data_IF_859683206656
#
_entry.id   IF_859683206656
#
_cell.length_a   1.000
_cell.length_b   1.000
_cell.length_c   1.000
_cell.angle_alpha   90.00
_cell.angle_beta   90.00
_cell.angle_gamma   90.00
#
_symmetry.space_group_name_H-M   'P 1'
#
loop_
_entity.id
_entity.type
_entity.pdbx_description
1 polymer ?
#
# COMPACT_ATOMS: atom_id res chain seq x y z
N UNK A 1 -13.92 2.79 47.34
CA UNK A 1 -14.15 2.33 45.88
C UNK A 1 -13.47 3.57 45.18
N UNK A 2 -12.44 3.21 44.85
CA UNK A 2 -11.56 4.59 43.88
C UNK A 2 -12.46 5.00 42.73
N UNK A 3 -12.43 5.66 41.60
CA UNK A 3 -13.02 6.00 40.39
C UNK A 3 -12.70 5.59 39.27
N UNK A 4 -13.29 4.72 38.42
CA UNK A 4 -13.23 4.41 37.45
C UNK A 4 -12.14 5.57 36.10
N UNK A 5 -10.93 4.74 36.39
CA UNK A 5 -10.41 5.91 35.15
C UNK A 5 -10.52 5.34 33.68
N UNK A 6 -11.37 5.45 33.56
CA UNK A 6 -11.63 5.36 31.48
C UNK A 6 -9.87 5.82 30.94
N UNK A 7 -10.08 4.79 30.14
CA UNK A 7 -8.47 5.38 29.31
C UNK A 7 -8.78 6.70 28.22
N UNK A 8 -8.22 8.05 28.65
CA UNK A 8 -8.65 8.80 27.78
C UNK A 8 -8.08 8.64 26.19
N UNK A 9 -8.75 8.56 25.25
CA UNK A 9 -8.87 8.50 24.03
C UNK A 9 -8.07 9.44 23.58
N UNK A 10 -6.47 9.76 23.74
CA UNK A 10 -5.17 10.32 23.04
C UNK A 10 -5.00 9.83 21.53
N UNK A 11 -5.79 10.23 20.71
CA UNK A 11 -5.80 10.57 19.58
C UNK A 11 -6.82 10.99 18.47
N UNK A 12 -6.33 12.27 18.33
CA UNK A 12 -7.32 12.93 17.31
C UNK A 12 -6.35 13.83 16.62
N UNK A 13 -5.76 14.03 15.50
CA UNK A 13 -6.50 14.99 14.43
C UNK A 13 -7.30 13.93 13.52
N UNK A 14 -8.31 14.37 13.69
CA UNK A 14 -9.45 13.73 12.18
C UNK A 14 -8.54 14.62 10.69
N UNK A 15 -7.50 14.13 10.28
CA UNK A 15 -6.79 14.41 8.87
C UNK A 15 -8.47 14.55 7.61
N UNK A 16 -9.05 15.29 7.98
CA UNK A 16 -10.15 15.67 6.85
C UNK A 16 -9.69 14.84 5.35
N UNK A 17 -10.12 14.13 5.71
CA UNK A 17 -9.33 13.64 4.22
C UNK A 17 -10.61 13.40 3.13
N UNK A 18 -10.27 14.22 2.23
CA UNK A 18 -10.94 14.71 0.91
C UNK A 18 -11.24 13.49 0.09
N UNK A 19 -11.15 11.93 0.40
CA UNK A 19 -11.12 10.88 -0.69
C UNK A 19 -12.09 10.42 -0.91
N UNK A 20 -12.61 10.98 -2.19
CA UNK A 20 -13.91 10.83 -2.47
C UNK A 20 -14.28 9.19 -3.38
N UNK A 21 -13.12 8.90 -3.30
CA UNK A 21 -13.10 7.22 -3.99
C UNK A 21 -12.74 6.24 -3.18
N UNK A 22 -13.30 4.77 -3.37
CA UNK A 22 -12.46 4.21 -2.70
C UNK A 22 -10.41 3.54 -2.98
N UNK A 23 -10.16 3.53 -1.65
CA UNK A 23 -8.65 3.47 -1.87
C UNK A 23 -8.49 1.47 -1.89
N UNK A 24 -7.42 1.17 -2.60
CA UNK A 24 -6.99 0.01 -2.61
C UNK A 24 -5.32 0.58 -2.40
N UNK A 25 -5.03 0.23 -1.49
CA UNK A 25 -3.40 0.35 -0.69
C UNK A 25 -2.77 -0.68 -0.95
N UNK A 26 -1.99 -1.17 -1.84
CA UNK A 26 -0.64 -2.24 -1.36
C UNK A 26 0.47 -1.78 -0.59
N UNK A 27 1.14 -1.52 0.32
CA UNK A 27 2.23 -1.32 1.25
C UNK A 27 3.05 -2.37 1.23
N UNK A 28 4.22 -1.87 0.07
CA UNK A 28 5.45 -2.73 -0.10
C UNK A 28 6.94 -2.30 0.58
N UNK A 29 7.63 -2.89 0.35
CA UNK A 29 9.30 -2.77 0.87
C UNK A 29 9.56 -4.08 1.36
N UNK A 30 10.78 -3.98 2.09
CA UNK A 30 11.75 -4.74 2.62
C UNK A 30 11.59 -4.78 4.10
N UNK A 31 11.55 -6.27 4.98
CA UNK A 31 11.44 -6.38 6.34
C UNK A 31 12.38 -5.48 7.24
N UNK A 32 11.25 -4.93 8.40
CA UNK A 32 12.00 -3.50 8.68
C UNK A 32 11.83 -2.50 8.20
N UNK A 33 10.96 -2.14 6.90
CA UNK A 33 10.66 -1.01 6.40
C UNK A 33 9.36 -0.31 6.91
N UNK A 34 8.51 -0.82 8.02
CA UNK A 34 7.96 -0.68 8.33
C UNK A 34 6.35 -0.64 7.88
N UNK A 35 6.27 -1.53 7.20
CA UNK A 35 5.01 -1.75 6.44
C UNK A 35 3.79 -2.02 7.34
N UNK A 36 3.97 -2.38 8.22
CA UNK A 36 2.61 -3.14 9.46
C UNK A 36 2.39 -1.54 9.98
N UNK A 37 3.20 -1.21 10.98
CA UNK A 37 3.19 -0.11 11.07
C UNK A 37 2.25 0.83 10.77
N UNK A 38 2.65 1.34 9.34
CA UNK A 38 2.37 2.34 8.33
C UNK A 38 1.23 2.17 7.74
N UNK A 39 0.77 0.65 7.77
CA UNK A 39 -0.82 0.58 7.00
C UNK A 39 -1.45 0.36 8.06
N UNK A 40 -1.27 -0.24 9.63
CA UNK A 40 -2.09 0.09 10.25
C UNK A 40 -2.66 1.71 10.58
N UNK A 41 -1.93 2.05 10.45
CA UNK A 41 -2.19 4.08 10.72
C UNK A 41 -2.91 4.60 9.58
N UNK A 42 -2.58 4.25 8.20
CA UNK A 42 -2.71 4.39 7.04
C UNK A 42 -4.36 4.01 6.62
N UNK A 43 -4.62 2.58 7.43
CA UNK A 43 -5.84 2.32 7.60
C UNK A 43 -6.85 2.97 8.30
N UNK A 44 -6.51 3.09 9.51
CA UNK A 44 -7.08 3.95 10.73
C UNK A 44 -7.17 5.39 9.81
N UNK A 45 -6.64 6.26 9.30
CA UNK A 45 -6.90 7.53 8.53
C UNK A 45 -7.72 7.33 7.61
N UNK A 46 -7.81 6.55 6.58
CA UNK A 46 -9.03 6.04 5.00
C UNK A 46 -9.97 5.64 6.01
N UNK A 47 -9.84 5.24 7.45
CA UNK A 47 -11.54 4.07 7.81
C UNK A 47 -11.71 3.30 7.22
N UNK A 48 -10.34 2.29 6.38
CA UNK A 48 -10.78 1.38 5.72
C UNK A 48 -10.33 0.38 6.46
N UNK A 49 -10.50 -1.06 6.19
CA UNK A 49 -10.22 -2.09 6.64
C UNK A 49 -8.35 -3.02 6.21
N UNK A 50 -8.10 -3.42 7.14
CA UNK A 50 -5.95 -3.74 7.03
C UNK A 50 -5.72 -5.24 7.16
N UNK A 51 -5.23 -5.55 5.98
CA UNK A 51 -5.17 -6.73 5.72
C UNK A 51 -3.29 -6.95 5.54
N UNK A 52 -2.66 -8.05 6.53
CA UNK A 52 -1.49 -8.05 6.62
C UNK A 52 -1.18 -9.48 5.64
N UNK A 53 0.03 -8.81 4.02
CA UNK A 53 -0.44 -9.90 3.51
C UNK A 53 0.24 -11.52 3.82
N UNK A 54 1.28 -11.23 5.15
CA UNK A 54 1.48 -12.62 5.39
C UNK A 54 1.19 -13.57 6.22
N UNK A 55 -0.09 -13.19 6.61
CA UNK A 55 -1.40 -14.04 7.05
C UNK A 55 -2.33 -14.83 5.32
N UNK A 56 -1.83 -14.39 4.58
CA UNK A 56 -2.52 -15.33 3.47
C UNK A 56 -1.56 -16.10 2.83
N UNK A 57 -0.47 -16.62 3.80
CA UNK A 57 0.52 -17.53 3.30
C UNK A 57 -0.19 -18.88 3.58
N UNK A 58 -0.02 -19.87 2.53
CA UNK A 58 -0.45 -20.91 3.04
C UNK A 58 0.22 -21.61 3.89
N UNK A 59 -0.27 -23.05 4.85
CA UNK A 59 0.23 -23.79 5.85
C UNK A 59 1.39 -24.34 5.60
N UNK A 60 2.14 -24.58 3.81
CA UNK A 60 3.08 -25.17 3.80
C UNK A 60 4.22 -24.20 3.57
N UNK A 61 3.65 -23.09 3.34
CA UNK A 61 4.65 -22.03 3.67
C UNK A 61 5.04 -21.43 4.90
N UNK A 62 4.16 -21.35 5.48
CA UNK A 62 4.17 -21.24 7.02
C UNK A 62 5.43 -22.09 7.52
N UNK A 63 5.12 -23.27 7.10
CA UNK A 63 5.94 -24.69 7.77
C UNK A 63 6.99 -24.34 7.35
N UNK A 64 7.61 -24.13 6.00
CA UNK A 64 8.96 -23.83 5.48
C UNK A 64 9.33 -22.62 6.22
N UNK A 65 8.94 -21.57 6.27
CA UNK A 65 9.35 -20.31 7.02
C UNK A 65 9.84 -20.66 8.36
N UNK A 66 8.90 -21.10 8.97
CA UNK A 66 9.73 -21.90 10.40
C UNK A 66 10.59 -22.79 10.36
N UNK A 67 10.98 -23.46 9.24
CA UNK A 67 11.86 -24.46 9.53
C UNK A 67 13.35 -23.69 8.79
N UNK A 68 13.04 -22.01 8.81
CA UNK A 68 14.29 -21.52 8.28
C UNK A 68 14.40 -21.93 6.97
N UNK A 69 13.59 -22.54 5.89
CA UNK A 69 13.85 -23.05 4.60
C UNK A 69 13.23 -21.63 3.52
N UNK A 70 14.11 -21.36 2.92
CA UNK A 70 13.73 -19.70 1.93
C UNK A 70 12.19 -20.82 0.56
N UNK A 71 11.45 -19.73 0.85
CA UNK A 71 10.48 -19.91 -0.22
C UNK A 71 11.16 -19.60 -1.44
N UNK A 72 10.81 -20.80 -1.98
CA UNK A 72 10.89 -20.17 -3.89
C UNK A 72 9.89 -19.47 -4.73
N UNK A 73 10.22 -18.87 -5.74
CA UNK A 73 9.08 -18.38 -6.47
C UNK A 73 7.68 -19.26 -6.62
N UNK A 74 7.77 -20.34 -6.83
CA UNK A 74 7.03 -21.48 -7.29
C UNK A 74 5.93 -21.46 -5.84
N UNK A 75 6.54 -21.70 -4.57
CA UNK A 75 5.83 -21.37 -3.21
C UNK A 75 5.35 -19.96 -2.85
N UNK A 76 6.06 -19.20 -3.83
CA UNK A 76 5.32 -17.64 -3.64
C UNK A 76 3.86 -17.52 -4.06
N UNK A 77 3.98 -18.53 -5.66
CA UNK A 77 2.74 -17.99 -6.28
C UNK A 77 1.23 -18.37 -5.85
N UNK A 78 0.83 -19.26 -5.23
CA UNK A 78 -0.28 -19.43 -4.61
C UNK A 78 -0.61 -18.19 -3.71
N UNK A 79 0.44 -18.16 -2.38
CA UNK A 79 0.15 -16.56 -1.80
C UNK A 79 -0.13 -15.16 -2.38
N UNK A 80 0.50 -15.25 -3.60
CA UNK A 80 0.63 -13.86 -4.61
C UNK A 80 -0.70 -13.61 -4.89
N UNK A 81 -1.35 -14.76 -5.72
CA UNK A 81 -2.49 -14.86 -5.94
C UNK A 81 -3.84 -14.58 -4.93
N UNK A 82 -3.56 -15.38 -4.08
CA UNK A 82 -4.73 -15.02 -2.82
C UNK A 82 -4.49 -12.98 -2.23
N UNK A 83 -3.50 -12.70 -2.52
CA UNK A 83 -3.17 -11.30 -2.26
C UNK A 83 -4.40 -10.97 -3.33
N UNK A 84 -3.83 -11.33 -4.83
CA UNK A 84 -4.81 -10.55 -5.50
C UNK A 84 -5.86 -10.71 -5.60
N UNK A 85 -6.94 -12.30 -4.91
CA UNK A 85 -7.93 -12.11 -4.83
C UNK A 85 -8.49 -11.79 -3.92
N UNK A 86 -8.10 -11.05 -2.51
CA UNK A 86 -8.64 -10.18 -1.82
C UNK A 86 -8.76 -8.71 -2.39
N UNK A 87 -7.95 -8.60 -2.49
CA UNK A 87 -8.14 -7.51 -3.69
C UNK A 87 -9.47 -7.13 -4.37
N UNK A 88 -9.24 -7.94 -5.34
CA UNK A 88 -10.44 -8.10 -6.07
C UNK A 88 -11.92 -8.05 -5.80
N UNK A 89 -11.49 -8.75 -3.89
CA UNK A 89 -12.73 -9.32 -3.57
C UNK A 89 -13.25 -7.40 -2.51
N UNK A 90 -12.25 -7.08 -2.84
CA UNK A 90 -12.39 -5.11 -1.88
C UNK A 90 -13.28 -4.71 -3.36
N UNK A 91 -12.47 -4.72 -4.58
CA UNK A 91 -12.87 -4.06 -5.30
C UNK A 91 -14.25 -4.04 -5.70
N UNK A 92 -14.97 -5.53 -5.94
CA UNK A 92 -16.16 -5.74 -6.22
C UNK A 92 -17.08 -5.90 -5.26
N UNK A 93 -16.98 -4.94 -4.02
CA UNK A 93 -17.82 -4.51 -2.99
C UNK A 93 -17.84 -2.94 -2.88
N UNK A 94 -16.50 -2.54 -3.77
CA UNK A 94 -16.44 -0.85 -3.59
C UNK A 94 -15.58 -0.30 -2.61
N UNK A 95 -15.04 -1.29 -1.47
CA UNK A 95 -14.91 -1.52 -0.27
C UNK A 95 -13.21 -0.67 -0.80
N UNK A 96 -12.56 0.40 0.19
CA UNK A 96 -11.33 0.59 0.67
C UNK A 96 -10.83 -0.46 1.44
N UNK A 97 -9.22 -0.53 1.02
CA UNK A 97 -8.25 -1.68 1.96
C UNK A 97 -6.63 -1.47 1.84
N UNK A 98 -6.38 -1.33 2.99
CA UNK A 98 -4.57 -1.58 2.87
C UNK A 98 -3.69 -2.70 3.08
N UNK A 99 -3.32 -3.08 2.50
CA UNK A 99 -2.70 -4.43 2.34
C UNK A 99 -1.05 -4.12 2.28
N UNK A 100 -0.68 -5.32 3.15
CA UNK A 100 0.78 -5.41 3.21
C UNK A 100 1.59 -6.39 2.51
N UNK A 101 2.29 -6.25 1.20
CA UNK A 101 3.28 -7.01 0.69
C UNK A 101 4.49 -7.04 0.74
N UNK A 102 6.08 -7.86 0.84
CA UNK A 102 7.29 -7.55 0.55
C UNK A 102 6.90 -7.10 -0.90
N UNK A 103 6.47 -7.94 -1.79
CA UNK A 103 6.70 -7.60 -3.38
C UNK A 103 7.43 -7.12 -3.92
N UNK A 104 8.85 -7.51 -3.63
CA UNK A 104 10.10 -7.73 -3.86
C UNK A 104 10.74 -7.37 -5.48
N UNK A 105 9.65 -8.34 -6.14
CA UNK A 105 10.27 -8.74 -7.58
C UNK A 105 9.18 -7.83 -7.95
N UNK A 106 9.37 -7.07 -9.37
CA UNK A 106 8.21 -6.99 -10.59
C UNK A 106 7.53 -7.80 -10.81
N UNK A 107 7.57 -9.35 -11.17
CA UNK A 107 6.65 -9.90 -11.13
C UNK A 107 5.78 -10.20 -10.34
N UNK A 108 5.84 -10.23 -8.84
CA UNK A 108 4.99 -10.43 -8.19
C UNK A 108 4.16 -9.11 -7.87
N UNK A 109 4.39 -7.78 -8.09
CA UNK A 109 3.84 -6.70 -7.97
C UNK A 109 2.71 -7.17 -9.50
N UNK A 110 3.20 -7.79 -10.31
CA UNK A 110 2.57 -7.94 -11.71
C UNK A 110 1.26 -8.86 -11.87
N UNK A 111 1.16 -9.91 -10.38
CA UNK A 111 0.66 -10.91 -9.87
C UNK A 111 -0.64 -10.11 -8.88
N UNK A 112 -0.09 -9.23 -8.31
CA UNK A 112 -0.98 -8.77 -7.23
C UNK A 112 -1.64 -7.23 -7.51
N UNK A 113 -0.99 -6.99 -8.40
CA UNK A 113 -1.52 -5.26 -8.94
C UNK A 113 -1.98 -5.76 -10.68
N UNK A 114 -1.02 -6.21 -11.77
CA UNK A 114 -1.58 -6.28 -12.74
C UNK A 114 -2.10 -5.12 -13.44
N UNK A 115 -3.38 -5.65 -13.90
CA UNK A 115 -4.29 -4.40 -14.77
C UNK A 115 -5.19 -3.71 -13.72
N UNK A 116 -5.23 -3.69 -12.41
CA UNK A 116 -5.39 -3.00 -11.86
C UNK A 116 -5.19 -1.56 -11.35
N UNK A 117 -5.62 -0.89 -12.21
CA UNK A 117 -5.46 0.80 -12.61
C UNK A 117 -6.22 1.27 -10.80
N UNK A 118 -6.68 0.58 -10.47
CA UNK A 118 -7.36 1.65 -9.15
C UNK A 118 -6.58 1.03 -8.05
N UNK A 119 -5.81 0.26 -7.61
CA UNK A 119 -4.99 -0.04 -6.73
C UNK A 119 -3.25 0.67 -7.14
N UNK A 120 -3.26 1.35 -5.72
CA UNK A 120 -2.07 1.96 -5.74
C UNK A 120 -0.74 1.27 -5.15
N UNK A 121 0.43 1.30 -5.51
CA UNK A 121 1.48 0.42 -5.28
C UNK A 121 2.15 1.62 -4.05
N UNK A 122 2.18 1.53 -2.76
CA UNK A 122 3.14 2.45 -2.01
C UNK A 122 4.53 1.78 -1.30
N UNK A 123 5.07 2.12 -2.25
CA UNK A 123 6.78 1.95 -1.78
C UNK A 123 7.26 2.69 -0.60
N UNK A 124 7.88 2.28 0.64
CA UNK A 124 8.65 2.40 1.57
C UNK A 124 9.87 2.37 1.38
N UNK A 125 10.48 3.16 0.95
CA UNK A 125 12.22 3.05 0.47
C UNK A 125 12.68 3.64 1.96
N UNK A 126 13.48 3.10 2.14
CA UNK A 126 14.73 3.23 3.50
C UNK A 126 15.87 2.78 2.39
N UNK A 127 17.11 3.53 3.44
CA UNK A 127 18.42 3.23 2.83
C UNK A 127 18.65 1.76 3.87
N UNK A 128 19.78 0.71 3.31
CA UNK A 128 20.08 -0.07 3.88
C UNK A 128 20.63 -0.03 5.50
N UNK A 129 21.16 1.06 5.64
CA UNK A 129 22.12 1.42 7.12
C UNK A 129 21.24 1.99 7.79
N UNK A 130 19.43 2.82 7.33
CA UNK A 130 18.63 3.02 8.14
C UNK A 130 17.95 1.80 8.90
N UNK A 131 17.51 0.65 7.62
CA UNK A 131 16.79 -0.17 7.82
C UNK A 131 17.55 -1.34 8.99
N UNK A 132 18.73 -1.33 8.44
CA UNK A 132 19.97 -2.07 9.63
C UNK A 132 19.53 -1.15 11.07
N UNK A 133 19.45 -0.46 11.42
CA UNK A 133 19.74 0.21 12.72
C UNK A 133 18.38 -0.06 13.47
N UNK A 134 17.46 -0.11 12.70
CA UNK A 134 15.75 0.01 13.09
C UNK A 134 15.97 -1.50 13.41
N UNK A 135 16.22 -2.57 12.19
CA UNK A 135 16.32 -3.94 12.90
C UNK A 135 16.81 -4.45 14.33
N UNK A 136 17.93 -3.29 14.54
CA UNK A 136 19.22 -3.82 15.28
C UNK A 136 18.44 -3.09 16.78
N UNK A 137 17.42 -2.17 16.42
CA UNK A 137 17.01 -1.90 17.91
C UNK A 137 15.76 -2.50 18.62
N UNK A 138 15.45 -3.57 17.88
CA UNK A 138 14.31 -4.74 18.24
C UNK A 138 14.71 -5.68 18.41
N UNK A 139 14.96 -5.57 19.84
CA UNK A 139 14.77 -6.71 21.25
C UNK A 139 13.96 -8.01 20.48
N UNK A 140 13.02 -7.71 20.37
CA UNK A 140 12.44 -9.61 20.66
C UNK A 140 12.10 -9.54 18.76
N UNK A 141 12.60 -9.47 17.89
CA UNK A 141 12.38 -10.00 16.67
C UNK A 141 13.54 -10.32 16.23
N UNK A 142 14.37 -11.06 16.10
CA UNK A 142 15.71 -11.46 15.87
C UNK A 142 15.77 -12.03 14.06
N UNK A 143 15.44 -10.97 13.19
CA UNK A 143 15.96 -11.23 11.35
C UNK A 143 17.19 -11.28 11.73
N UNK A 144 17.94 -12.71 10.63
CA UNK A 144 19.11 -12.56 10.65
C UNK A 144 20.21 -11.23 10.05
N UNK A 145 20.47 -10.26 9.81
CA UNK A 145 21.27 -9.58 8.93
C UNK A 145 21.51 -10.31 7.39
N UNK A 146 21.93 -11.56 7.76
CA UNK A 146 21.93 -11.95 6.50
C UNK A 146 20.63 -12.00 5.78
N UNK A 147 19.50 -12.07 6.03
CA UNK A 147 18.16 -12.30 5.55
C UNK A 147 17.69 -10.63 4.95
N UNK A 148 17.92 -9.62 5.69
CA UNK A 148 17.50 -8.65 5.16
C UNK A 148 18.72 -8.32 4.10
N UNK A 149 19.97 -8.54 3.78
CA UNK A 149 21.23 -8.57 2.95
C UNK A 149 20.20 -9.15 1.53
N UNK A 150 19.70 -10.30 1.68
CA UNK A 150 19.02 -10.81 0.43
C UNK A 150 18.28 -10.22 0.01
N UNK A 151 17.19 -9.89 0.93
CA UNK A 151 15.86 -9.00 0.47
C UNK A 151 16.68 -8.00 -0.06
N UNK A 152 17.41 -6.79 0.17
CA UNK A 152 17.80 -6.20 -0.32
C UNK A 152 18.67 -6.80 -1.90
N UNK A 153 18.90 -7.77 -2.12
CA UNK A 153 19.52 -8.18 -3.50
C UNK A 153 18.59 -8.60 -4.30
N UNK A 154 17.35 -8.91 -4.23
CA UNK A 154 16.14 -9.41 -4.62
C UNK A 154 15.23 -7.86 -5.05
N UNK A 155 15.46 -6.57 -4.07
CA UNK A 155 14.89 -5.70 -4.12
C UNK A 155 14.57 -5.15 -5.52
N UNK A 156 13.83 -5.58 -6.94
CA UNK A 156 13.40 -4.78 -7.79
C UNK A 156 12.74 -2.96 -7.28
N UNK A 157 13.40 -2.10 -7.43
CA UNK A 157 12.43 -0.90 -7.03
C UNK A 157 11.63 -0.75 -7.99
N UNK A 158 10.68 -0.13 -7.81
CA UNK A 158 9.35 -0.27 -8.34
C UNK A 158 9.89 1.01 -9.66
N UNK A 159 9.47 1.00 -10.89
CA UNK A 159 9.80 1.91 -12.01
C UNK A 159 8.29 2.75 -12.18
N UNK A 160 9.00 4.14 -12.75
CA UNK A 160 8.18 4.91 -13.03
C UNK A 160 6.44 4.74 -13.99
N UNK A 161 6.84 3.66 -14.68
CA UNK A 161 5.38 2.62 -15.36
C UNK A 161 4.42 2.01 -14.54
N UNK A 162 4.84 1.48 -13.47
CA UNK A 162 4.01 1.10 -12.12
C UNK A 162 3.16 1.59 -11.49
N UNK A 163 3.71 3.15 -11.96
CA UNK A 163 3.12 4.74 -11.22
C UNK A 163 2.99 4.35 -9.66
N UNK A 164 4.59 3.87 -8.86
CA UNK A 164 3.82 3.91 -7.38
C UNK A 164 4.35 5.14 -6.64
N UNK A 165 3.57 4.80 -5.43
CA UNK A 165 3.79 6.28 -4.26
C UNK A 165 4.41 5.54 -3.90
N UNK A 166 6.38 6.55 -4.00
CA UNK A 166 7.67 6.50 -3.25
C UNK A 166 7.52 7.37 -2.03
N UNK A 167 7.96 6.48 -1.27
CA UNK A 167 7.58 7.50 0.80
C UNK A 167 8.90 7.16 0.52
N UNK A 168 9.86 7.62 1.47
CA UNK A 168 11.36 7.80 2.47
C UNK A 168 10.53 7.45 3.86
N UNK A 169 11.30 6.44 4.43
CA UNK A 169 10.66 5.83 5.43
C UNK A 169 11.92 6.75 6.49
N UNK A 170 12.61 7.10 6.27
CA UNK A 170 13.61 8.25 7.59
C UNK A 170 13.15 9.32 8.64
N UNK A 171 11.50 9.35 8.41
CA UNK A 171 10.64 10.03 9.12
C UNK A 171 9.78 9.18 10.72
N UNK A 172 8.88 9.85 11.09
CA UNK A 172 7.86 9.21 12.02
C UNK A 172 6.93 8.40 11.53
N UNK A 173 5.94 7.27 11.88
CA UNK A 173 4.79 6.97 10.79
C UNK A 173 3.93 7.72 10.97
N UNK A 174 3.67 8.70 11.90
CA UNK A 174 2.67 9.47 11.24
C UNK A 174 2.97 10.38 10.51
N UNK A 175 4.06 10.92 10.20
CA UNK A 175 4.91 12.12 9.16
C UNK A 175 4.46 11.33 7.73
N UNK A 176 4.94 9.81 7.12
CA UNK A 176 5.07 9.05 6.60
C UNK A 176 3.32 8.73 5.64
N UNK A 177 2.73 8.28 7.03
CA UNK A 177 1.07 7.98 6.21
C UNK A 177 0.49 9.90 6.33
N UNK A 178 1.06 10.56 6.78
CA UNK A 178 0.55 12.38 5.98
C UNK A 178 0.62 12.04 4.84
N UNK A 179 2.13 11.89 4.91
CA UNK A 179 2.54 12.11 3.24
C UNK A 179 2.24 10.89 2.10
N UNK A 180 1.79 9.85 2.59
CA UNK A 180 0.83 8.65 2.01
C UNK A 180 -0.23 9.68 1.65
N UNK A 181 -1.23 10.22 2.16
CA UNK A 181 -2.55 10.36 2.19
C UNK A 181 -2.40 11.39 1.39
N UNK A 182 -1.61 12.57 1.44
CA UNK A 182 -1.72 14.03 0.78
C UNK A 182 -1.35 13.58 -0.88
N UNK A 183 -0.63 12.06 -1.28
CA UNK A 183 -0.26 11.45 -2.41
C UNK A 183 -1.49 11.17 -3.09
N UNK A 184 -2.18 10.59 -1.83
CA UNK A 184 -3.65 9.66 -2.64
C UNK A 184 -4.60 10.76 -2.91
N UNK A 185 -4.59 11.94 -2.02
CA UNK A 185 -5.84 12.91 -2.15
C UNK A 185 -5.12 13.47 -3.75
N UNK A 186 -4.02 14.19 -4.10
CA UNK A 186 -3.51 14.59 -5.67
C UNK A 186 -3.90 13.61 -6.78
N UNK A 187 -3.50 12.44 -6.63
CA UNK A 187 -4.19 11.45 -7.25
C UNK A 187 -5.50 11.58 -7.89
N UNK A 188 -6.50 11.58 -6.94
CA UNK A 188 -7.71 11.59 -7.01
C UNK A 188 -7.83 12.96 -7.67
N UNK A 189 -7.78 13.79 -7.27
CA UNK A 189 -8.15 15.24 -7.43
C UNK A 189 -7.04 15.54 -8.66
N UNK A 190 -6.41 14.91 -9.67
CA UNK A 190 -5.87 15.25 -10.69
C UNK A 190 -6.71 14.26 -11.82
N UNK A 191 -7.20 13.26 -10.72
CA UNK A 191 -8.09 11.96 -11.59
C UNK A 191 -9.54 12.78 -11.80
N UNK A 192 -10.25 13.92 -11.38
CA UNK A 192 -11.33 14.68 -11.46
C UNK A 192 -11.51 15.69 -12.59
N UNK A 193 -9.82 16.20 -12.26
CA UNK A 193 -9.75 17.71 -13.35
C UNK A 193 -9.52 16.99 -14.80
N UNK A 194 -9.38 15.86 -15.10
CA UNK A 194 -9.06 15.51 -15.99
C UNK A 194 -10.34 14.80 -16.67
N UNK A 195 -11.66 14.58 -16.46
CA UNK A 195 -13.19 14.43 -16.59
C UNK A 195 -14.03 15.52 -16.78
N UNK A 196 -13.38 16.45 -16.20
CA UNK A 196 -14.01 18.00 -16.40
C UNK A 196 -13.89 18.51 -17.88
N UNK A 197 -12.29 18.28 -18.22
CA UNK A 197 -12.21 19.02 -19.29
C UNK A 197 -12.68 18.26 -20.51
N UNK A 198 -12.97 17.31 -20.52
CA UNK A 198 -13.21 16.38 -21.75
C UNK A 198 -14.64 16.21 -22.24
N UNK A 199 -15.78 16.82 -21.37
CA UNK A 199 -16.93 16.72 -21.43
C UNK A 199 -17.49 18.46 -22.10
N UNK A 200 -16.75 19.53 -22.77
CA UNK A 200 -17.22 20.78 -22.81
C UNK A 200 -16.81 20.88 -24.40
N UNK A 201 -16.79 19.88 -25.38
CA UNK A 201 -16.70 20.10 -26.74
C UNK A 201 -17.56 19.52 -27.49
N UNK A 202 -18.98 19.47 -27.22
CA UNK A 202 -19.76 19.07 -28.03
C UNK A 202 -21.41 19.75 -28.23
N UNK A 203 -21.32 21.15 -28.23
CA UNK A 203 -22.72 21.90 -28.48
C UNK A 203 -22.57 23.10 -29.38
N UNK A 204 -22.06 23.50 -30.20
CA UNK A 204 -22.42 24.24 -30.90
C UNK A 204 -21.73 24.72 -32.41
N UNK A 205 -23.01 23.75 -33.10
CA UNK A 205 -22.68 24.48 -35.00
C UNK A 205 -24.29 23.57 -34.95
N UNK A 206 -25.29 24.33 -35.20
CA UNK A 206 -26.54 23.74 -36.26
C UNK A 206 -27.43 25.07 -35.82
N UNK A 207 -26.66 26.19 -36.95
CA UNK A 207 -28.41 27.31 -37.08
C UNK A 207 -27.82 28.52 -37.85
N UNK A 208 -27.77 28.40 -38.89
CA UNK A 208 -28.17 29.50 -40.09
C UNK A 208 -27.96 28.59 -41.50
N UNK A 209 -29.31 28.32 -42.01
CA UNK A 209 -30.76 29.47 -41.88
C UNK A 209 -30.52 29.99 -43.66
N UNK A 210 -30.82 28.93 -44.63
CA UNK A 210 -31.35 29.73 -45.88
C UNK A 210 -32.64 30.15 -46.12
N UNK A 211 -33.04 31.40 -46.36
CA UNK A 211 -33.92 31.83 -47.45
C UNK A 211 -33.79 32.76 -48.36
N UNK A 212 -34.41 33.28 -49.23
CA UNK A 212 -35.14 32.19 -50.10
C UNK A 212 -34.55 32.75 -51.79
#
# INVERSE_FOLDING_TARGET
MPPDRQPQRMWSPALSTTIVKPVIAVVMGVSGSGKTTVSVLLSAALGCQFQEGDDLHPAANVEKMHSGTPLTDADRLPWLRKIGEEIDGWRARGESGVLTCSALKRAYRNIIIGDRSDVTLVYLRGSRDLIHKRMAARHEHFMPVALLDSQFATLQEPTPDEHPLTVDVGGRPAEIVAEIVRQLEERQGMALGHKSTSGATAASDASKGERP
#
